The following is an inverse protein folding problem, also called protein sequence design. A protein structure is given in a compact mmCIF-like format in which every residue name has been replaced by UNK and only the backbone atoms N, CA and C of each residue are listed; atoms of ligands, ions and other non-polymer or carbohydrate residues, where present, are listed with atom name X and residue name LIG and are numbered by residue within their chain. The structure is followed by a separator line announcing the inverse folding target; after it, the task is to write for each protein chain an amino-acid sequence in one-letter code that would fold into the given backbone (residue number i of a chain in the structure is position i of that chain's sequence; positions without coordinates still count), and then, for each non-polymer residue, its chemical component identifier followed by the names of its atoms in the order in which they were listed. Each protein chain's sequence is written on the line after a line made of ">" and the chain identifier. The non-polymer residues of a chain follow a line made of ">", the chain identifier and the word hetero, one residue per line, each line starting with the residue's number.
data_IF_452537407783
#
_entry.id   IF_452537407783
#
_cell.length_a   1.000
_cell.length_b   1.000
_cell.length_c   1.000
_cell.angle_alpha   90.00
_cell.angle_beta   90.00
_cell.angle_gamma   90.00
#
_symmetry.space_group_name_H-M   'P 1'
#
loop_
_entity.id
_entity.type
_entity.pdbx_description
1 polymer ?
#
# COMPACT_ATOMS: atom_id res chain seq x y z
N UNK A 1 0.03 -15.63 -12.19
CA UNK A 1 -0.16 -13.97 -12.51
C UNK A 1 -1.35 -13.31 -11.70
N UNK A 2 -1.66 -12.48 -11.24
CA UNK A 2 -2.36 -11.60 -10.58
C UNK A 2 -3.87 -11.31 -11.39
N UNK A 3 -5.12 -11.75 -11.19
CA UNK A 3 -6.07 -11.40 -11.92
C UNK A 3 -6.65 -10.76 -11.14
N UNK A 4 -7.72 -9.58 -12.22
CA UNK A 4 -8.23 -8.95 -11.24
C UNK A 4 -9.44 -9.48 -10.26
N UNK A 5 -9.68 -10.61 -10.66
CA UNK A 5 -10.62 -11.29 -8.97
C UNK A 5 -9.83 -12.06 -7.98
N UNK A 6 -8.63 -12.03 -8.42
CA UNK A 6 -7.88 -12.68 -7.03
C UNK A 6 -6.98 -10.73 -6.57
N UNK A 7 -7.06 -10.02 -7.49
CA UNK A 7 -6.97 -8.75 -6.62
C UNK A 7 -7.64 -8.37 -5.87
N UNK A 8 -9.08 -8.39 -6.35
CA UNK A 8 -10.19 -7.64 -5.10
C UNK A 8 -10.15 -8.45 -4.29
N UNK A 9 -10.33 -10.27 -4.44
CA UNK A 9 -10.25 -10.53 -3.34
C UNK A 9 -8.89 -10.42 -2.38
N UNK A 10 -7.97 -10.30 -2.58
CA UNK A 10 -7.00 -9.64 -1.61
C UNK A 10 -7.24 -8.06 -0.69
N UNK A 11 -8.17 -7.62 -1.90
CA UNK A 11 -8.91 -6.11 -1.05
C UNK A 11 -9.32 -6.28 -0.06
N UNK A 12 -10.47 -7.17 -0.23
CA UNK A 12 -11.88 -8.02 0.67
C UNK A 12 -10.79 -8.50 1.37
N UNK A 13 -10.32 -9.72 1.78
CA UNK A 13 -9.60 -10.02 2.59
C UNK A 13 -8.65 -9.14 3.77
N UNK A 14 -8.41 -8.57 3.06
CA UNK A 14 -7.54 -7.60 3.75
C UNK A 14 -8.27 -6.49 5.16
N UNK A 15 -9.38 -5.92 3.87
CA UNK A 15 -10.30 -5.53 4.57
C UNK A 15 -11.63 -6.16 5.95
N UNK A 16 -11.91 -7.29 5.78
CA UNK A 16 -12.01 -8.28 6.52
C UNK A 16 -10.71 -8.10 7.57
N UNK A 17 -9.98 -8.75 7.60
CA UNK A 17 -8.71 -8.43 8.62
C UNK A 17 -8.77 -7.19 9.24
N UNK A 18 -8.85 -6.12 8.55
CA UNK A 18 -9.17 -4.80 9.64
C UNK A 18 -10.55 -5.00 10.66
N UNK A 19 -11.63 -5.65 9.92
CA UNK A 19 -12.28 -5.23 10.93
C UNK A 19 -12.30 -6.14 11.83
N UNK A 20 -12.00 -7.73 11.95
CA UNK A 20 -11.58 -8.17 13.10
C UNK A 20 -10.82 -7.76 13.81
N UNK A 21 -9.39 -7.24 13.78
CA UNK A 21 -8.38 -6.81 14.59
C UNK A 21 -8.97 -5.36 14.65
N UNK A 22 -10.06 -4.88 14.36
CA UNK A 22 -10.43 -3.49 15.19
C UNK A 22 -9.24 -2.24 15.69
N UNK A 23 -8.35 -2.47 14.41
CA UNK A 23 -7.34 -1.12 14.49
C UNK A 23 -7.31 -1.06 12.95
N UNK A 24 -6.94 0.46 12.71
CA UNK A 24 -5.89 0.67 11.45
C UNK A 24 -4.23 0.90 11.41
N UNK A 25 -3.60 0.61 12.75
CA UNK A 25 -2.45 1.19 13.04
C UNK A 25 -1.56 -0.77 12.66
N UNK A 26 -2.28 -1.76 12.72
CA UNK A 26 -1.81 -3.10 12.41
C UNK A 26 -1.41 -2.55 10.96
N UNK A 27 -0.36 -3.38 10.28
CA UNK A 27 0.22 -3.38 9.24
C UNK A 27 0.02 -4.73 8.65
N UNK A 28 -0.43 -5.81 9.59
CA UNK A 28 -0.49 -7.24 9.53
C UNK A 28 -1.92 -7.64 8.82
N UNK A 29 -3.10 -6.42 8.79
CA UNK A 29 -3.58 -6.30 8.04
C UNK A 29 -3.80 -6.52 5.96
N UNK A 30 -2.69 -5.69 6.03
CA UNK A 30 -2.35 -5.32 4.66
C UNK A 30 -1.62 -6.83 3.92
N UNK A 31 -0.92 -7.31 4.55
CA UNK A 31 -0.11 -8.33 4.41
C UNK A 31 -0.73 -9.33 3.18
N UNK A 32 -2.18 -9.52 3.15
CA UNK A 32 -2.76 -10.81 2.03
C UNK A 32 -2.71 -9.59 0.63
N UNK A 33 -2.69 -8.55 0.38
CA UNK A 33 -2.75 -7.54 -0.23
C UNK A 33 -1.44 -7.66 -1.13
N UNK A 34 -1.12 -7.09 -0.35
CA UNK A 34 0.58 -6.75 -0.57
C UNK A 34 1.78 -8.36 -0.91
N UNK A 35 1.13 -9.42 -0.28
CA UNK A 35 1.35 -10.53 -1.21
C UNK A 35 1.10 -11.00 -2.37
N UNK A 36 0.30 -10.57 -2.46
CA UNK A 36 -0.55 -11.07 -4.02
C UNK A 36 0.17 -10.10 -4.81
N UNK A 37 0.38 -8.54 -4.42
CA UNK A 37 1.01 -7.82 -5.53
C UNK A 37 2.11 -8.30 -5.66
N UNK A 38 3.21 -8.51 -4.84
CA UNK A 38 4.53 -8.88 -4.40
C UNK A 38 4.76 -10.45 -5.62
N UNK A 39 4.20 -11.44 -5.19
CA UNK A 39 4.10 -12.40 -5.95
C UNK A 39 3.75 -12.30 -7.58
N UNK A 40 2.76 -11.57 -8.28
CA UNK A 40 2.62 -11.23 -9.19
C UNK A 40 3.86 -10.23 -10.05
N UNK A 41 4.40 -9.51 -9.24
CA UNK A 41 5.30 -8.81 -9.63
C UNK A 41 6.70 -9.91 -9.93
N UNK A 42 7.06 -10.74 -8.58
CA UNK A 42 8.04 -11.52 -8.48
C UNK A 42 7.98 -12.39 -10.48
N UNK A 43 7.08 -13.28 -10.36
CA UNK A 43 6.23 -13.18 -11.86
C UNK A 43 6.67 -13.09 -12.94
N UNK A 44 6.74 -11.76 -12.81
CA UNK A 44 6.77 -11.01 -13.88
C UNK A 44 7.89 -10.48 -14.21
N UNK A 45 8.62 -9.88 -13.39
CA UNK A 45 9.99 -9.74 -13.30
C UNK A 45 11.51 -10.82 -13.32
N UNK A 46 11.03 -12.45 -13.07
CA UNK A 46 11.37 -13.29 -12.79
C UNK A 46 12.80 -13.27 -12.29
N UNK A 47 13.92 -13.99 -12.38
CA UNK A 47 15.03 -14.37 -10.91
C UNK A 47 15.72 -13.74 -11.23
N UNK A 48 15.71 -12.63 -12.19
CA UNK A 48 16.64 -11.56 -11.76
C UNK A 48 16.75 -10.52 -11.12
N UNK A 49 15.49 -10.62 -10.44
CA UNK A 49 15.18 -9.78 -8.48
C UNK A 49 14.41 -10.61 -7.75
N UNK A 50 14.48 -9.99 -7.02
CA UNK A 50 14.23 -9.93 -5.06
C UNK A 50 12.39 -9.23 -4.83
N UNK A 51 11.63 -9.69 -4.78
CA UNK A 51 10.75 -9.08 -4.25
C UNK A 51 10.57 -8.94 -2.31
N UNK A 52 10.80 -7.45 -1.96
CA UNK A 52 10.75 -7.63 -0.71
C UNK A 52 9.76 -7.02 -0.58
N UNK A 53 8.68 -7.43 0.30
CA UNK A 53 6.97 -7.16 1.26
C UNK A 53 6.76 -7.84 2.15
N UNK A 54 6.17 -6.80 2.85
CA UNK A 54 5.22 -8.33 3.75
C UNK A 54 4.22 -8.86 3.32
N UNK A 55 4.03 -9.85 3.87
CA UNK A 55 2.96 -11.23 3.12
C UNK A 55 3.77 -11.90 1.51
N UNK A 56 5.26 -11.65 1.74
CA UNK A 56 5.48 -12.54 0.63
C UNK A 56 7.47 -13.02 0.93
N UNK A 57 7.94 -13.72 0.87
CA UNK A 57 9.30 -14.02 0.44
C UNK A 57 9.36 -14.23 2.28
N UNK A 58 10.27 -13.49 2.89
CA UNK A 58 10.56 -13.45 4.19
C UNK A 58 10.39 -12.08 4.71
N UNK A 59 8.86 -11.88 4.54
CA UNK A 59 7.82 -11.47 5.22
C UNK A 59 8.90 -10.02 5.54
N UNK A 60 9.70 -9.73 5.13
CA UNK A 60 10.50 -8.59 5.13
C UNK A 60 10.25 -7.00 4.13
N UNK A 61 9.91 -5.73 4.47
CA UNK A 61 9.94 -4.84 3.65
C UNK A 61 11.69 -4.13 3.37
N UNK A 62 12.05 -3.58 2.23
CA UNK A 62 13.04 -3.14 2.29
C UNK A 62 13.27 -1.35 1.83
N UNK A 63 14.47 -0.88 2.23
CA UNK A 63 14.47 0.33 2.56
C UNK A 63 15.06 1.28 1.52
N UNK A 64 14.36 1.84 0.58
CA UNK A 64 14.94 2.77 -0.84
C UNK A 64 15.74 3.96 -0.12
N UNK A 65 16.27 4.65 -0.86
CA UNK A 65 17.59 5.95 -0.48
C UNK A 65 16.57 6.94 -1.10
N UNK A 66 16.16 7.78 -0.87
CA UNK A 66 15.64 8.75 -1.45
C UNK A 66 16.19 10.22 -1.08
N UNK A 67 15.97 11.12 -2.06
CA UNK A 67 17.15 12.26 -1.77
C UNK A 67 16.79 13.30 -0.78
N UNK A 68 15.89 13.14 0.11
CA UNK A 68 16.04 13.74 1.16
C UNK A 68 16.03 12.86 2.68
N UNK A 69 15.33 11.71 2.57
CA UNK A 69 15.36 10.85 3.63
C UNK A 69 15.21 9.44 3.38
N UNK A 70 15.89 8.41 4.09
CA UNK A 70 15.19 6.94 3.56
C UNK A 70 13.97 6.53 3.80
N UNK A 71 13.30 5.46 2.81
CA UNK A 71 11.95 5.10 3.23
C UNK A 71 11.89 3.95 3.50
N UNK A 72 11.58 3.30 4.36
CA UNK A 72 10.47 1.90 4.10
C UNK A 72 9.71 1.95 3.15
N UNK A 73 9.57 0.97 2.29
CA UNK A 73 8.43 0.77 0.89
C UNK A 73 7.39 -0.65 1.33
N UNK A 74 6.50 -0.26 1.29
CA UNK A 74 5.52 -1.67 1.51
C UNK A 74 6.35 -2.79 0.18
N UNK A 75 6.15 -2.96 -0.86
CA UNK A 75 7.02 -3.52 -1.79
C UNK A 75 8.07 -2.91 -2.67
N UNK A 76 9.14 -3.30 -2.69
CA UNK A 76 10.43 -3.04 -3.26
C UNK A 76 11.12 -4.23 -3.91
N UNK A 77 11.33 -3.71 -5.42
CA UNK A 77 11.98 -4.75 -6.48
C UNK A 77 13.67 -4.09 -6.00
N UNK A 78 14.42 -5.50 -5.66
CA UNK A 78 15.66 -5.07 -5.41
C UNK A 78 16.36 -6.14 -6.95
N UNK A 79 17.38 -5.59 -7.42
CA UNK A 79 18.02 -6.53 -9.17
C UNK A 79 18.94 -7.45 -7.25
N UNK A 80 19.16 -8.41 -8.25
CA UNK A 80 19.62 -9.72 -7.38
C UNK A 80 21.32 -9.65 -7.55
N UNK A 81 21.41 -9.37 -8.17
CA UNK A 81 23.37 -8.71 -8.58
C UNK A 81 24.19 -7.74 -8.07
N UNK A 82 23.23 -6.42 -8.12
CA UNK A 82 24.05 -5.78 -7.11
C UNK A 82 23.37 -5.45 -5.85
N UNK A 83 21.98 -6.49 -5.24
CA UNK A 83 21.63 -5.80 -4.52
C UNK A 83 20.85 -4.62 -4.00
N UNK A 84 20.64 -4.44 -4.66
CA UNK A 84 19.85 -2.49 -4.93
C UNK A 84 18.50 -2.02 -5.24
N UNK A 85 18.33 -1.60 -4.25
CA UNK A 85 16.49 -1.38 -4.90
C UNK A 85 16.45 -0.56 -5.93
N UNK A 86 15.94 -0.80 -7.51
CA UNK A 86 15.55 -1.00 -8.27
C UNK A 86 13.73 0.03 -8.84
N UNK A 87 13.14 -0.51 -7.86
CA UNK A 87 11.83 0.12 -7.74
C UNK A 87 11.08 -0.43 -6.59
N UNK A 88 10.20 0.50 -6.39
CA UNK A 88 9.42 0.92 -5.27
C UNK A 88 7.91 1.20 -5.66
N UNK A 89 7.12 0.42 -4.99
CA UNK A 89 5.32 0.04 -4.57
C UNK A 89 4.75 0.31 -3.05
N UNK A 90 4.07 1.72 -3.43
CA UNK A 90 3.17 1.86 -1.95
C UNK A 90 2.19 1.71 -2.19
N UNK A 91 1.69 1.09 -1.17
CA UNK A 91 0.03 0.65 -1.27
C UNK A 91 -0.33 1.34 0.20
N UNK A 92 -1.71 2.58 -0.22
CA UNK A 92 -2.08 2.85 0.56
C UNK A 92 -3.64 2.45 0.64
N UNK A 93 -4.03 1.78 1.30
CA UNK A 93 -5.56 1.18 1.42
C UNK A 93 -6.23 2.12 2.84
N UNK A 94 -7.23 3.00 2.38
CA UNK A 94 -8.37 3.78 3.20
C UNK A 94 -9.26 3.00 3.36
N UNK A 95 -8.96 3.22 5.20
CA UNK A 95 -10.06 1.95 5.43
C UNK A 95 -11.18 2.34 6.40
N UNK A 96 -11.12 4.09 6.83
CA UNK A 96 -11.95 4.49 7.81
C UNK A 96 -11.80 5.98 7.63
N UNK A 97 -12.37 7.18 8.01
CA UNK A 97 -12.21 8.17 8.29
C UNK A 97 -11.32 9.18 7.10
N UNK A 98 -12.17 8.92 5.95
CA UNK A 98 -11.38 9.42 4.92
C UNK A 98 -11.43 10.99 5.03
N UNK A 99 -12.68 11.19 4.99
CA UNK A 99 -12.52 12.81 4.52
C UNK A 99 -11.87 13.55 6.27
N UNK A 100 -11.45 13.28 6.82
CA UNK A 100 -10.74 13.97 8.16
C UNK A 100 -8.93 13.80 7.94
N UNK A 101 -8.81 12.43 7.23
CA UNK A 101 -7.44 12.62 6.74
C UNK A 101 -6.92 12.60 5.06
N UNK A 102 -8.10 12.87 4.22
CA UNK A 102 -7.91 13.18 3.16
C UNK A 102 -6.44 13.99 2.76
N UNK A 103 -6.57 15.32 2.93
CA UNK A 103 -5.19 16.18 2.37
C UNK A 103 -4.06 15.68 3.53
N UNK A 104 -3.55 14.35 3.87
CA UNK A 104 -2.33 14.07 4.99
C UNK A 104 -2.15 12.68 4.19
N UNK A 105 -3.26 12.09 3.15
CA UNK A 105 -3.27 11.18 2.40
C UNK A 105 -2.41 12.07 1.21
N UNK A 106 -2.33 13.18 0.93
CA UNK A 106 -2.62 13.07 -0.45
C UNK A 106 -0.79 14.14 -0.43
N UNK A 107 -0.44 14.76 0.74
CA UNK A 107 0.58 15.15 0.98
C UNK A 107 1.38 14.46 1.15
N UNK A 108 1.29 12.99 1.45
CA UNK A 108 1.99 12.29 2.59
C UNK A 108 2.27 11.61 1.12
N UNK A 109 1.58 11.00 0.12
CA UNK A 109 2.08 10.57 -1.31
C UNK A 109 2.89 11.33 -2.28
N UNK A 110 2.50 12.59 -2.54
CA UNK A 110 3.30 13.84 -3.28
C UNK A 110 4.59 14.02 -2.76
N UNK A 111 5.01 13.79 -0.82
CA UNK A 111 6.12 14.08 -0.70
C UNK A 111 7.01 12.72 -1.20
N UNK A 112 6.28 11.61 -0.53
CA UNK A 112 6.78 10.16 -0.42
C UNK A 112 7.58 9.73 -2.12
N UNK A 113 6.90 10.66 -2.78
CA UNK A 113 6.69 10.36 -4.55
C UNK A 113 8.03 11.22 -4.87
N UNK A 114 7.83 12.84 -4.55
CA UNK A 114 9.07 13.35 -5.04
C UNK A 114 10.47 13.41 -3.88
N UNK A 115 10.44 12.40 -2.92
CA UNK A 115 11.27 12.09 -1.90
C UNK A 115 12.53 10.70 -3.22
N UNK A 116 11.62 9.90 -3.71
CA UNK A 116 12.08 8.67 -3.72
C UNK A 116 12.46 9.15 -5.80
N UNK A 117 11.33 9.48 -6.02
CA UNK A 117 11.89 9.52 -7.65
C UNK A 117 13.18 10.33 -7.83
N UNK A 118 13.57 12.02 -6.82
CA UNK A 118 14.46 12.63 -6.81
C UNK A 118 15.92 11.37 -6.77
N UNK A 119 15.76 10.68 -6.16
CA UNK A 119 16.97 9.85 -6.24
C UNK A 119 16.96 8.79 -7.46
N UNK A 120 16.38 9.02 -8.68
CA UNK A 120 16.43 8.09 -9.84
C UNK A 120 15.78 6.92 -9.68
N UNK A 121 15.03 6.61 -8.77
CA UNK A 121 14.25 4.93 -8.29
C UNK A 121 12.96 5.39 -8.66
N UNK A 122 12.54 4.69 -9.77
CA UNK A 122 11.01 4.13 -9.48
C UNK A 122 10.13 3.99 -9.08
N UNK A 123 9.00 4.83 -8.47
CA UNK A 123 8.18 5.00 -7.42
C UNK A 123 6.50 5.34 -8.07
N UNK A 124 5.61 3.80 -7.31
CA UNK A 124 4.60 3.80 -7.86
C UNK A 124 3.22 4.01 -6.38
N UNK A 125 2.50 4.29 -6.57
CA UNK A 125 1.55 4.14 -5.86
C UNK A 125 0.31 3.57 -5.72
N UNK A 126 -0.09 2.54 -5.19
CA UNK A 126 -1.42 1.94 -5.28
C UNK A 126 -2.53 2.70 -4.12
N UNK A 127 -3.37 3.23 -4.91
CA UNK A 127 -4.40 4.22 -3.47
C UNK A 127 -5.79 3.37 -3.72
N UNK A 128 -6.38 2.61 -2.60
CA UNK A 128 -7.21 2.26 -2.71
C UNK A 128 -7.92 2.81 -1.61
N UNK A 129 -9.32 3.19 -2.20
CA UNK A 129 -10.34 3.83 -1.38
C UNK A 129 -11.96 3.19 -1.80
N UNK A 130 -12.68 2.25 -0.16
CA UNK A 130 -13.89 1.87 -1.29
C UNK A 130 -15.03 2.98 -1.08
N UNK A 131 -16.08 2.35 -1.91
CA UNK A 131 -17.26 3.30 -2.19
C UNK A 131 -17.94 3.52 -1.27
N UNK A 132 -17.76 2.47 -0.23
CA UNK A 132 -18.27 3.04 1.12
C UNK A 132 -17.46 2.72 2.29
N UNK A 133 -17.08 3.75 3.39
CA UNK A 133 -16.39 3.67 4.34
C UNK A 133 -17.05 3.86 5.71
N UNK A 134 -16.65 3.33 7.00
CA UNK A 134 -16.90 3.57 8.22
C UNK A 134 -16.14 4.98 8.66
N UNK A 135 -17.07 6.24 8.98
CA UNK A 135 -16.43 7.18 10.11
C UNK A 135 -16.62 7.02 11.43
N UNK A 136 -15.23 6.99 12.49
CA UNK A 136 -15.61 6.84 13.45
C UNK A 136 -15.38 7.77 14.23
N UNK A 137 -16.18 8.05 15.70
CA UNK A 137 -15.66 8.93 16.40
C UNK A 137 -14.22 8.88 17.57
N UNK A 138 -13.90 9.49 18.27
CA UNK A 138 -12.23 9.37 18.85
C UNK A 138 -12.79 8.55 20.02
N UNK A 139 -14.16 8.54 20.48
CA UNK A 139 -14.61 7.26 21.47
C UNK A 139 -14.79 5.72 20.75
N UNK A 140 -14.26 5.50 19.49
CA UNK A 140 -14.73 4.30 18.33
C UNK A 140 -15.98 4.42 18.26
N UNK A 141 -16.94 4.75 18.41
CA UNK A 141 -18.30 4.54 17.80
C UNK A 141 -18.21 4.87 16.41
N UNK A 142 -19.66 4.38 15.64
CA UNK A 142 -19.61 4.98 14.27
C UNK A 142 -20.65 5.69 14.59
N UNK A 143 -19.81 6.75 14.13
CA UNK A 143 -21.04 8.16 13.74
C UNK A 143 -21.43 8.72 12.64
N UNK A 144 -20.25 8.00 11.13
CA UNK A 144 -22.13 7.84 9.76
C UNK A 144 -20.94 6.76 8.88
N UNK A 145 -21.42 6.66 7.60
CA UNK A 145 -20.68 6.64 6.73
C UNK A 145 -20.50 7.39 5.45
N UNK A 146 -19.58 7.26 4.88
CA UNK A 146 -18.93 8.13 4.09
C UNK A 146 -19.16 7.37 2.85
N UNK A 147 -19.21 8.03 1.86
CA UNK A 147 -19.81 7.60 0.39
C UNK A 147 -18.79 7.99 -0.81
N UNK A 148 -18.21 7.21 -1.21
CA UNK A 148 -17.68 8.10 -2.86
C UNK A 148 -18.27 7.49 -3.80
N UNK A 149 -18.67 8.97 -4.88
CA UNK A 149 -19.24 9.05 -6.25
C UNK A 149 -18.08 9.27 -7.26
N UNK A 150 -18.10 9.03 -7.95
CA UNK A 150 -17.14 9.70 -9.23
C UNK A 150 -16.83 11.04 -9.34
N UNK A 151 -18.35 11.44 -8.71
CA UNK A 151 -18.41 12.84 -8.23
C UNK A 151 -17.70 13.34 -7.00
N UNK A 152 -16.98 12.80 -6.10
CA UNK A 152 -16.41 13.12 -4.74
C UNK A 152 -15.28 12.90 -4.96
N UNK A 153 -14.57 11.87 -6.20
CA UNK A 153 -13.43 11.85 -6.02
C UNK A 153 -12.39 12.64 -6.62
N UNK A 154 -12.66 13.43 -7.38
CA UNK A 154 -12.42 14.47 -8.33
C UNK A 154 -11.66 15.23 -8.10
#
# INVERSE_FOLDING_TARGET
>A
MLTNQLFLGSILNSFKSFIQIGTSRSTAKLKPLHGAIAEDLAQRLGDAYIIKSQGYGDDSEAVIRGRYINKKVDITVVEKESAKPVAGVAVKFVMQNYSQNSNNYFENMLGETANIRASKCPYFQIFIILEKLPYYKNNGELSKWEEFTDHNIT
#
